data_IF_005507922798
#
_entry.id   IF_005507922798
#
_cell.length_a   1.000
_cell.length_b   1.000
_cell.length_c   1.000
_cell.angle_alpha   90.00
_cell.angle_beta   90.00
_cell.angle_gamma   90.00
#
_symmetry.space_group_name_H-M   'P 1'
#
loop_
_entity.id
_entity.type
_entity.pdbx_description
1 polymer ?
#
# COMPACT_ATOMS: atom_id res chain seq x y z
N UNK A 1 8.09 -16.09 -23.53
CA UNK A 1 7.72 -15.70 -21.83
C UNK A 1 6.38 -15.55 -21.59
N UNK A 2 6.16 -17.25 -21.14
CA UNK A 2 3.86 -17.14 -21.23
C UNK A 2 3.76 -15.67 -20.54
N UNK A 3 2.90 -14.76 -21.45
CA UNK A 3 1.64 -13.55 -20.37
C UNK A 3 1.04 -14.08 -19.62
N UNK A 4 1.40 -14.59 -18.35
CA UNK A 4 0.63 -15.28 -17.25
C UNK A 4 -0.83 -14.09 -17.07
N UNK A 5 -1.72 -14.14 -17.80
CA UNK A 5 -2.70 -13.67 -17.94
C UNK A 5 -3.32 -13.28 -16.24
N UNK A 6 -2.97 -11.45 -16.13
CA UNK A 6 -3.72 -11.09 -14.64
C UNK A 6 -4.87 -11.70 -14.41
N UNK A 7 -4.14 -12.50 -13.55
CA UNK A 7 -5.51 -13.63 -12.33
C UNK A 7 -6.28 -11.95 -12.02
N UNK A 8 -7.35 -12.74 -11.78
CA UNK A 8 -8.69 -11.56 -11.49
C UNK A 8 -8.57 -11.87 -9.67
N UNK A 9 -8.12 -11.43 -9.09
CA UNK A 9 -7.70 -11.51 -7.64
C UNK A 9 -7.40 -10.15 -6.84
N UNK A 10 -7.77 -10.08 -5.33
CA UNK A 10 -7.37 -9.11 -4.78
C UNK A 10 -6.53 -9.55 -3.62
N UNK A 11 -5.60 -8.77 -3.54
CA UNK A 11 -4.71 -9.12 -2.28
C UNK A 11 -5.10 -8.07 -0.71
N UNK A 12 -5.51 -8.73 -0.08
CA UNK A 12 -5.43 -7.66 0.98
C UNK A 12 -4.46 -8.10 2.43
N UNK A 13 -4.41 -7.07 2.90
CA UNK A 13 -2.98 -7.57 3.82
C UNK A 13 -3.20 -7.21 5.65
N UNK A 14 -3.21 -8.31 6.29
CA UNK A 14 -3.17 -8.51 7.75
C UNK A 14 -1.96 -8.40 8.41
N UNK A 15 -1.35 -7.56 8.73
CA UNK A 15 0.37 -7.85 8.81
C UNK A 15 0.39 -8.44 10.37
N UNK A 16 -0.23 -8.29 11.29
CA UNK A 16 -0.19 -8.34 12.78
C UNK A 16 -0.65 -9.77 12.93
N UNK A 17 -0.21 -10.68 14.02
CA UNK A 17 -0.87 -11.67 14.82
C UNK A 17 -2.42 -11.56 15.77
N UNK A 18 -2.45 -9.82 15.94
CA UNK A 18 -3.50 -9.76 16.25
C UNK A 18 -5.14 -10.21 15.66
N UNK A 19 -6.17 -10.26 16.63
CA UNK A 19 -7.25 -10.92 15.98
C UNK A 19 -8.20 -9.33 15.18
N UNK A 20 -8.60 -9.33 13.63
CA UNK A 20 -9.28 -8.46 13.35
C UNK A 20 -10.74 -7.99 13.98
N UNK A 21 -10.64 -6.52 14.26
CA UNK A 21 -11.53 -6.06 14.72
C UNK A 21 -13.21 -6.63 13.79
N UNK A 22 -14.47 -6.86 14.62
CA UNK A 22 -15.47 -6.65 13.95
C UNK A 22 -15.84 -6.06 12.62
N UNK A 23 -15.60 -4.85 13.01
CA UNK A 23 -15.95 -3.50 11.74
C UNK A 23 -15.03 -4.09 10.45
N UNK A 24 -13.74 -4.27 10.82
CA UNK A 24 -12.93 -5.17 9.98
C UNK A 24 -13.19 -6.08 9.06
N UNK A 25 -13.50 -6.71 9.86
CA UNK A 25 -14.18 -8.67 8.77
C UNK A 25 -15.48 -8.35 8.45
N UNK A 26 -16.18 -7.10 8.80
CA UNK A 26 -17.36 -6.93 8.19
C UNK A 26 -16.68 -6.14 6.36
N UNK A 27 -16.00 -5.35 6.63
CA UNK A 27 -15.28 -4.74 5.25
C UNK A 27 -14.65 -5.79 4.85
N UNK A 28 -14.10 -6.64 4.76
CA UNK A 28 -13.57 -7.62 4.74
C UNK A 28 -14.55 -8.55 3.78
N UNK A 29 -15.70 -9.09 4.53
CA UNK A 29 -16.87 -9.38 4.01
C UNK A 29 -16.80 -9.11 2.94
N UNK A 30 -17.36 -7.28 2.69
CA UNK A 30 -17.88 -6.49 2.17
C UNK A 30 -16.98 -6.40 0.32
N UNK A 31 -15.84 -6.82 0.58
CA UNK A 31 -14.32 -6.97 -0.61
C UNK A 31 -15.24 -8.86 -0.99
N UNK A 32 -15.05 -9.35 -0.12
CA UNK A 32 -15.62 -10.77 -0.87
C UNK A 32 -16.82 -10.67 -1.65
N UNK A 33 -18.21 -10.54 -1.15
CA UNK A 33 -19.24 -10.69 -1.42
C UNK A 33 -19.40 -9.45 -2.97
N UNK A 34 -18.78 -8.09 -3.06
CA UNK A 34 -19.18 -7.24 -3.71
C UNK A 34 -18.32 -6.82 -4.91
N UNK A 35 -16.55 -7.51 -4.83
CA UNK A 35 -15.58 -6.74 -5.80
C UNK A 35 -15.76 -7.97 -7.10
N UNK A 36 -16.69 -9.10 -6.97
CA UNK A 36 -16.64 -10.04 -7.85
C UNK A 36 -15.20 -10.22 -8.20
N UNK A 37 -14.30 -10.75 -7.80
CA UNK A 37 -12.99 -10.91 -7.94
C UNK A 37 -12.41 -12.08 -6.20
N UNK A 38 -11.23 -13.03 -6.85
CA UNK A 38 -10.90 -13.76 -5.95
C UNK A 38 -10.60 -13.05 -4.77
N UNK A 39 -10.68 -12.90 -3.22
CA UNK A 39 -9.92 -11.95 -2.38
C UNK A 39 -9.14 -12.96 -1.92
N UNK A 40 -7.87 -12.92 -1.30
CA UNK A 40 -6.60 -13.38 -1.10
C UNK A 40 -5.88 -12.54 0.26
N UNK A 41 -6.62 -12.98 1.26
CA UNK A 41 -6.08 -12.78 2.86
C UNK A 41 -4.77 -12.76 3.19
N UNK A 42 -3.66 -11.51 3.24
CA UNK A 42 -2.35 -12.57 3.28
C UNK A 42 -2.54 -11.55 4.72
N UNK A 43 -1.72 -13.03 5.68
CA UNK A 43 -1.29 -12.76 6.89
C UNK A 43 0.16 -12.95 7.21
N UNK A 44 0.76 -13.28 8.18
CA UNK A 44 1.90 -13.66 8.97
C UNK A 44 2.19 -14.89 8.79
N UNK A 45 0.92 -15.95 8.75
CA UNK A 45 0.64 -17.23 8.34
C UNK A 45 1.11 -17.82 7.13
N UNK A 46 0.60 -17.11 6.57
CA UNK A 46 0.81 -17.87 4.85
C UNK A 46 1.62 -17.09 4.06
N UNK A 47 2.25 -15.92 4.36
CA UNK A 47 2.89 -14.79 3.64
C UNK A 47 4.29 -15.19 2.77
N UNK A 48 4.80 -16.55 3.39
CA UNK A 48 5.86 -17.70 3.04
C UNK A 48 5.34 -18.20 1.31
N UNK A 49 4.14 -18.41 1.02
CA UNK A 49 3.58 -18.80 -0.22
C UNK A 49 3.32 -18.23 -0.97
N UNK A 50 3.81 -16.94 -0.53
CA UNK A 50 3.63 -15.99 -2.08
C UNK A 50 4.71 -15.19 -2.22
N UNK A 51 5.95 -15.90 -1.56
CA UNK A 51 7.42 -15.46 -1.74
C UNK A 51 7.38 -16.22 -3.46
N UNK A 52 8.22 -14.69 -4.75
CA UNK A 52 8.65 -15.52 -5.07
C UNK A 52 10.28 -15.75 -5.48
N UNK A 53 11.05 -17.33 -5.98
CA UNK A 53 11.67 -17.73 -5.51
C UNK A 53 13.07 -16.54 -6.32
N UNK A 54 14.35 -16.53 -5.64
CA UNK A 54 15.23 -15.11 -5.77
C UNK A 54 15.18 -13.87 -5.38
N UNK A 55 13.48 -13.84 -4.76
CA UNK A 55 13.07 -12.29 -4.24
C UNK A 55 12.75 -12.95 -3.16
N UNK A 56 13.57 -13.11 -1.71
CA UNK A 56 13.04 -12.80 -0.47
C UNK A 56 12.40 -11.33 0.07
N UNK A 57 12.13 -11.33 0.94
CA UNK A 57 11.56 -9.80 1.47
C UNK A 57 12.78 -8.95 2.22
N UNK A 58 12.93 -7.99 1.93
CA UNK A 58 13.78 -7.40 2.58
C UNK A 58 14.11 -7.48 3.95
N UNK A 59 15.78 -7.42 4.19
CA UNK A 59 16.37 -7.69 6.00
C UNK A 59 15.64 -6.52 6.45
N UNK A 60 15.36 -5.61 6.50
CA UNK A 60 14.61 -4.57 7.36
C UNK A 60 12.98 -4.97 7.34
N UNK A 61 11.91 -6.14 6.45
CA UNK A 61 10.84 -6.00 6.91
C UNK A 61 10.31 -6.57 8.16
N UNK A 62 11.30 -7.32 8.86
CA UNK A 62 11.22 -7.70 10.30
C UNK A 62 10.74 -6.83 11.50
N UNK A 63 11.66 -5.47 11.21
CA UNK A 63 11.28 -4.54 11.94
C UNK A 63 10.54 -3.35 11.28
N UNK A 64 9.75 -3.21 10.47
CA UNK A 64 8.47 -2.43 10.10
C UNK A 64 7.45 -2.84 11.29
N UNK A 65 6.59 -1.29 11.21
CA UNK A 65 5.22 -1.47 11.73
C UNK A 65 4.35 -2.21 11.22
N UNK A 66 3.05 -2.75 11.62
CA UNK A 66 2.24 -3.16 10.53
C UNK A 66 1.54 -2.44 9.31
N UNK A 67 1.49 -1.28 9.51
CA UNK A 67 1.06 -0.57 8.51
C UNK A 67 2.35 -0.33 7.61
N UNK A 68 3.62 -0.16 8.01
CA UNK A 68 4.69 0.05 6.80
C UNK A 68 5.17 -1.56 6.33
N UNK A 69 4.43 -2.56 7.20
CA UNK A 69 4.65 -4.19 6.43
C UNK A 69 3.43 -4.10 5.43
N UNK A 70 2.26 -3.37 5.39
CA UNK A 70 1.30 -3.36 4.45
C UNK A 70 1.91 -2.56 3.61
N UNK A 71 2.46 -1.48 3.56
CA UNK A 71 2.90 -0.74 2.45
C UNK A 71 3.88 -1.41 1.78
N UNK A 72 5.24 -2.16 2.28
CA UNK A 72 5.77 -3.13 1.84
C UNK A 72 5.47 -4.06 1.33
N UNK A 73 4.29 -4.53 1.40
CA UNK A 73 4.05 -5.64 0.60
C UNK A 73 2.57 -5.47 -0.61
N UNK A 74 2.13 -4.42 -0.24
CA UNK A 74 1.87 -3.54 -1.70
C UNK A 74 2.73 -3.79 -3.08
N UNK A 75 3.90 -2.91 -2.61
CA UNK A 75 5.05 -2.98 -3.74
C UNK A 75 5.29 -4.65 -4.04
N UNK A 76 5.85 -5.43 -3.15
CA UNK A 76 6.35 -6.50 -3.60
C UNK A 76 5.23 -7.31 -4.30
N UNK A 77 3.45 -7.26 -4.02
CA UNK A 77 2.87 -8.13 -4.48
C UNK A 77 2.57 -7.03 -5.93
N UNK A 78 2.40 -5.69 -5.80
CA UNK A 78 1.84 -5.38 -7.36
C UNK A 78 3.10 -5.55 -8.49
N UNK A 79 4.26 -5.59 -8.20
CA UNK A 79 5.92 -5.82 -8.65
C UNK A 79 5.67 -7.33 -9.19
N UNK A 80 5.43 -8.21 -8.48
CA UNK A 80 5.65 -9.62 -8.24
C UNK A 80 4.55 -10.51 -9.04
N UNK A 81 3.23 -9.74 -8.58
CA UNK A 81 1.98 -10.66 -9.09
C UNK A 81 1.19 -10.06 -9.55
N UNK A 82 1.49 -8.83 -9.64
CA UNK A 82 0.25 -7.78 -10.19
C UNK A 82 -1.06 -8.11 -9.60
N UNK A 83 -2.38 -7.67 -10.20
CA UNK A 83 -3.48 -7.58 -9.43
C UNK A 83 -4.14 -6.66 -8.72
N UNK A 84 -4.95 -6.64 -8.56
CA UNK A 84 -5.57 -6.17 -7.35
C UNK A 84 -5.19 -5.76 -5.63
N UNK A 85 -5.17 -4.85 -5.26
CA UNK A 85 -4.91 -4.50 -3.85
C UNK A 85 -5.94 -3.52 -3.42
N UNK A 86 -6.60 -3.85 -1.91
CA UNK A 86 -7.36 -3.12 -1.41
C UNK A 86 -7.04 -3.24 0.28
N UNK A 87 -7.28 -1.91 0.90
CA UNK A 87 -7.38 -1.76 2.18
C UNK A 87 -8.33 -2.69 2.81
N UNK A 88 -8.59 -2.72 3.94
CA UNK A 88 -9.76 -3.39 4.66
C UNK A 88 -10.92 -2.82 4.84
N UNK A 89 -11.44 -2.01 3.67
CA UNK A 89 -12.44 -0.99 4.05
C UNK A 89 -13.54 -1.76 3.11
N UNK A 90 -14.87 -0.77 3.60
CA UNK A 90 -16.16 -0.99 2.78
C UNK A 90 -15.70 -0.93 1.46
N UNK A 91 -16.18 -1.99 1.01
CA UNK A 91 -16.35 -1.83 -0.76
C UNK A 91 -18.01 -2.28 -1.41
N UNK A 92 -18.53 -1.55 -2.54
CA UNK A 92 -19.58 -2.07 -2.50
C UNK A 92 -19.70 -1.81 -4.37
N UNK A 93 -18.57 -1.89 -5.07
CA UNK A 93 -18.91 -2.28 -6.30
C UNK A 93 -17.77 -3.24 -7.15
N UNK A 94 -18.23 -3.92 -8.11
CA UNK A 94 -17.71 -4.38 -8.48
C UNK A 94 -16.39 -4.59 -9.84
N UNK A 95 -15.10 -5.17 -9.36
CA UNK A 95 -14.06 -4.84 -9.66
C UNK A 95 -13.82 -5.69 -11.45
N UNK A 96 -14.94 -6.31 -11.59
CA UNK A 96 -14.34 -7.24 -13.12
C UNK A 96 -14.42 -6.28 -14.16
N UNK A 97 -15.06 -4.81 -14.35
CA UNK A 97 -14.53 -4.28 -15.33
C UNK A 97 -13.63 -3.62 -15.40
N UNK A 98 -13.09 -3.49 -14.11
CA UNK A 98 -11.43 -2.73 -14.69
C UNK A 98 -10.53 -3.74 -14.65
N UNK A 99 -10.96 -5.07 -14.54
CA UNK A 99 -9.63 -6.29 -14.36
C UNK A 99 -10.15 -6.33 -15.82
N UNK A 100 -11.36 -6.05 -16.81
CA UNK A 100 -11.20 -5.98 -17.69
C UNK A 100 -10.59 -5.43 -18.61
N UNK A 101 -10.57 -3.97 -18.47
CA UNK A 101 -10.03 -2.98 -18.50
C UNK A 101 -8.43 -2.82 -19.16
N UNK A 102 -7.90 -3.30 -17.72
CA UNK A 102 -6.57 -3.55 -17.76
C UNK A 102 -5.68 -4.18 -18.59
N UNK A 103 -6.58 -5.62 -19.07
CA UNK A 103 -6.45 -6.44 -19.53
C UNK A 103 -6.32 -6.24 -20.85
N UNK A 104 -7.48 -5.76 -21.02
CA UNK A 104 -7.81 -5.40 -22.59
C UNK A 104 -6.65 -4.13 -23.35
N UNK A 105 -6.06 -3.02 -22.57
CA UNK A 105 -5.58 -1.78 -22.50
C UNK A 105 -3.96 -1.97 -22.68
N UNK A 106 -3.33 -2.16 -23.53
CA UNK A 106 -2.05 -2.49 -24.03
C UNK A 106 -1.39 -1.51 -22.90
N UNK A 107 -1.64 -0.18 -22.74
CA UNK A 107 -0.70 1.47 -22.38
C UNK A 107 -1.29 1.12 -21.08
N UNK A 108 -1.85 0.98 -20.78
CA UNK A 108 -2.45 0.76 -18.96
C UNK A 108 -1.69 -0.46 -18.50
N UNK A 109 -0.83 0.11 -17.67
CA UNK A 109 0.01 -0.37 -16.19
C UNK A 109 -0.72 -0.89 -15.48
N UNK A 110 -2.06 0.38 -14.49
CA UNK A 110 -2.31 0.68 -13.46
C UNK A 110 -3.82 0.73 -13.84
N UNK A 111 -4.53 0.67 -12.83
CA UNK A 111 -6.20 1.60 -12.49
C UNK A 111 -6.17 1.47 -11.08
N UNK A 112 -6.23 2.88 -10.98
CA UNK A 112 -6.98 3.06 -9.60
C UNK A 112 -8.03 4.12 -9.50
N UNK A 113 -8.32 4.41 -8.06
CA UNK A 113 -8.86 5.38 -7.76
C UNK A 113 -8.05 7.00 -7.70
N UNK A 114 -8.53 7.99 -8.20
CA UNK A 114 -7.69 9.46 -8.17
C UNK A 114 -7.59 9.80 -6.72
N UNK A 115 -6.85 10.01 -6.12
CA UNK A 115 -6.79 10.55 -4.64
C UNK A 115 -8.10 11.59 -4.64
N UNK A 116 -8.49 12.01 -3.39
CA UNK A 116 -9.57 12.57 -3.51
C UNK A 116 -9.71 14.31 -3.79
N UNK A 117 -8.79 14.03 -2.91
CA UNK A 117 -7.98 15.95 -3.10
C UNK A 117 -6.26 16.11 -2.49
N UNK A 118 -6.22 17.18 -2.32
CA UNK A 118 -4.50 17.43 -2.14
C UNK A 118 -3.66 16.99 -0.56
N UNK A 119 -4.88 16.63 0.39
CA UNK A 119 -4.44 16.53 1.45
C UNK A 119 -4.57 15.16 1.79
N UNK A 120 -4.72 14.18 0.68
CA UNK A 120 -4.38 12.72 0.34
C UNK A 120 -2.95 12.95 0.04
N UNK A 121 -2.29 13.58 -0.41
CA UNK A 121 -1.34 13.36 -1.58
C UNK A 121 -0.32 13.19 -0.13
N UNK A 122 0.61 12.11 -0.12
CA UNK A 122 1.88 11.94 0.35
C UNK A 122 3.15 12.69 -0.62
N UNK A 123 4.05 13.13 -0.03
CA UNK A 123 4.98 13.71 -0.77
C UNK A 123 6.22 13.78 -0.29
N UNK A 124 7.54 13.65 -1.17
CA UNK A 124 8.93 13.37 -0.62
C UNK A 124 9.33 15.46 0.51
N UNK A 125 9.96 15.56 0.61
CA UNK A 125 10.39 16.62 1.27
C UNK A 125 10.54 17.63 -0.17
N UNK A 126 10.28 18.49 -0.15
CA UNK A 126 10.38 19.56 -1.26
C UNK A 126 9.28 19.34 -2.43
N UNK A 127 8.26 18.25 -2.72
CA UNK A 127 7.83 18.19 -3.53
C UNK A 127 6.56 18.04 -3.29
N UNK A 128 6.24 18.62 -2.11
CA UNK A 128 4.72 18.58 -1.83
C UNK A 128 3.79 19.80 -2.19
N UNK A 129 3.92 20.85 -2.93
CA UNK A 129 3.26 21.63 -3.34
C UNK A 129 2.82 21.18 -4.57
N UNK A 130 3.56 20.82 -6.16
CA UNK A 130 4.36 20.26 -6.87
C UNK A 130 2.81 19.02 -7.29
N UNK A 131 3.26 18.27 -6.12
CA UNK A 131 2.07 16.90 -6.09
C UNK A 131 0.99 17.21 -5.82
N UNK A 132 0.70 17.89 -5.00
CA UNK A 132 -0.71 18.61 -4.71
C UNK A 132 -1.97 19.37 -5.85
N UNK A 133 -0.34 19.91 -6.74
CA UNK A 133 -1.72 20.40 -7.93
C UNK A 133 -1.65 19.17 -8.84
N UNK A 134 -1.51 18.47 -8.85
CA UNK A 134 -1.72 17.42 -9.68
C UNK A 134 -2.20 15.96 -9.18
N UNK A 135 -3.17 16.13 -7.87
CA UNK A 135 -3.68 15.54 -7.03
C UNK A 135 -4.66 13.97 -7.64
N UNK A 136 -5.62 14.99 -8.75
CA UNK A 136 -6.42 13.94 -9.51
C UNK A 136 -6.01 13.11 -10.65
N UNK A 137 -4.60 13.28 -10.65
CA UNK A 137 -3.48 12.29 -11.53
C UNK A 137 -3.21 11.20 -10.87
N UNK A 138 -3.30 11.12 -9.62
CA UNK A 138 -2.78 10.23 -8.64
C UNK A 138 -3.76 9.50 -8.16
N UNK A 139 -3.10 7.73 -8.16
CA UNK A 139 -3.86 6.67 -7.85
C UNK A 139 -3.50 7.11 -6.71
N UNK A 140 -4.97 6.70 -5.21
CA UNK A 140 -5.01 6.78 -4.25
C UNK A 140 -4.74 5.54 -3.29
N UNK A 141 -4.04 5.55 -2.44
CA UNK A 141 -3.26 4.12 -1.67
C UNK A 141 -4.22 2.82 -1.29
N UNK A 142 -5.59 2.91 -1.09
CA UNK A 142 -6.62 2.67 -1.01
C UNK A 142 -6.83 1.24 -1.31
N UNK A 143 -6.77 1.55 -2.91
CA UNK A 143 -7.61 0.48 -3.60
C UNK A 143 -6.83 0.81 -5.44
N UNK A 144 -6.46 -0.34 -5.98
CA UNK A 144 -5.73 -0.17 -6.84
C UNK A 144 -5.50 -1.38 -8.27
N UNK A 145 -5.30 -1.54 -8.97
CA UNK A 145 -5.20 -2.69 -10.03
C UNK A 145 -4.24 -2.71 -10.95
N UNK A 146 -3.10 -3.42 -10.50
CA UNK A 146 -1.53 -3.12 -11.66
C UNK A 146 -1.32 -4.47 -12.28
N UNK A 147 -0.85 -3.76 -13.42
CA UNK A 147 0.12 -5.26 -13.93
C UNK A 147 1.64 -5.52 -13.25
N UNK A 148 1.87 -6.53 -13.18
CA UNK A 148 3.63 -7.02 -12.64
C UNK A 148 4.45 -7.01 -13.73
N UNK A 149 5.58 -6.31 -12.98
CA UNK A 149 6.76 -6.02 -14.03
C UNK A 149 6.90 -4.86 -14.83
N UNK A 150 5.91 -4.05 -14.46
CA UNK A 150 6.11 -2.95 -15.24
C UNK A 150 7.31 -2.07 -15.02
N UNK A 151 7.71 -0.80 -16.09
CA UNK A 151 8.75 -0.01 -15.42
C UNK A 151 8.56 0.67 -14.54
N UNK A 152 7.03 0.93 -14.20
CA UNK A 152 6.16 1.81 -13.13
C UNK A 152 6.78 1.01 -11.57
N UNK A 153 6.42 -0.52 -11.63
CA UNK A 153 6.47 -1.50 -10.58
C UNK A 153 8.12 -1.66 -10.08
N UNK A 154 8.42 -1.74 -10.59
CA UNK A 154 10.30 -2.17 -11.32
C UNK A 154 10.83 -0.71 -10.36
N UNK A 155 10.31 0.31 -10.73
CA UNK A 155 11.24 1.72 -10.02
C UNK A 155 10.47 1.74 -8.81
N UNK A 156 9.50 1.52 -8.43
CA UNK A 156 8.89 1.87 -6.75
C UNK A 156 9.49 0.70 -6.44
N UNK A 157 9.71 -0.91 -6.74
CA UNK A 157 10.31 -1.84 -5.39
C UNK A 157 11.76 -1.36 -5.56
N UNK A 158 12.58 -0.66 -6.95
CA UNK A 158 13.75 -0.51 -5.93
C UNK A 158 14.01 1.07 -5.51
N UNK A 159 13.38 1.91 -5.49
CA UNK A 159 12.90 3.03 -4.57
C UNK A 159 12.29 2.10 -2.94
N UNK A 160 11.81 1.81 -2.63
CA UNK A 160 11.66 1.26 -1.64
C UNK A 160 12.37 0.15 -1.00
N UNK A 161 13.16 -0.43 -1.76
CA UNK A 161 14.55 -1.70 -1.26
C UNK A 161 15.87 -0.38 -0.96
N UNK A 162 15.89 0.60 -1.65
CA UNK A 162 16.60 1.63 -1.34
C UNK A 162 16.49 2.03 0.13
N UNK A 163 15.42 2.73 0.18
CA UNK A 163 15.25 3.71 1.32
C UNK A 163 14.95 2.83 2.48
N UNK A 164 15.10 1.41 2.18
CA UNK A 164 14.75 0.25 3.44
C UNK A 164 16.21 -0.08 3.31
N UNK A 165 17.38 -0.02 2.58
CA UNK A 165 18.70 -0.35 2.79
C UNK A 165 19.44 0.70 4.00
N UNK A 166 19.18 2.46 3.08
CA UNK A 166 19.41 3.44 3.68
C UNK A 166 18.90 3.35 5.27
N UNK A 167 17.68 3.16 5.71
CA UNK A 167 17.34 2.88 6.95
C UNK A 167 17.55 1.60 7.86
N UNK A 168 18.29 1.07 7.26
CA UNK A 168 18.39 -0.75 8.26
C UNK A 168 18.60 -0.50 9.15
N UNK A 169 20.23 -0.06 9.43
CA UNK A 169 20.79 -0.07 10.75
C UNK A 169 20.17 0.85 11.65
N UNK A 170 19.32 1.73 11.42
CA UNK A 170 18.26 2.40 11.92
C UNK A 170 17.01 1.93 12.76
N UNK A 171 16.62 0.85 11.74
CA UNK A 171 15.42 -0.03 11.95
C UNK A 171 15.64 -1.32 13.14
N UNK A 172 17.31 -1.59 12.88
CA UNK A 172 17.40 -2.90 13.62
C UNK A 172 17.61 -2.34 14.81
N UNK A 173 18.01 -1.17 15.20
CA UNK A 173 18.38 -0.19 16.94
C UNK A 173 16.97 -0.07 17.45
N UNK A 174 16.05 0.71 16.56
CA UNK A 174 14.93 1.28 16.61
C UNK A 174 13.51 0.55 15.88
N UNK A 175 13.36 -0.79 16.10
CA UNK A 175 12.23 -1.21 15.57
C UNK A 175 10.66 -0.79 15.67
N UNK A 176 9.98 -1.11 15.10
CA UNK A 176 8.77 -0.64 15.57
C UNK A 176 8.10 -1.38 16.79
N UNK A 177 7.68 -0.51 17.38
CA UNK A 177 7.47 -1.05 19.18
C UNK A 177 5.59 -1.35 18.98
N UNK A 178 4.91 -0.53 17.73
CA UNK A 178 3.38 -0.46 17.82
C UNK A 178 3.26 -0.54 16.35
N UNK A 179 1.80 -1.37 15.75
CA UNK A 179 1.19 -1.18 14.96
C UNK A 179 1.44 -0.24 13.98
N UNK A 180 1.04 1.20 14.01
CA UNK A 180 1.15 2.03 13.65
C UNK A 180 2.34 2.74 13.97
N UNK A 181 3.49 2.36 14.18
CA UNK A 181 4.71 3.23 14.44
C UNK A 181 5.71 3.94 13.36
N UNK A 182 5.48 5.41 13.47
CA UNK A 182 5.91 6.27 12.68
C UNK A 182 6.71 7.40 13.19
N UNK A 183 8.04 7.58 12.64
CA UNK A 183 8.98 8.58 12.86
C UNK A 183 7.87 10.00 13.73
N UNK A 184 8.52 10.12 14.98
CA UNK A 184 7.87 11.25 16.30
C UNK A 184 6.40 10.86 16.35
N UNK A 185 6.26 9.38 16.30
CA UNK A 185 5.01 9.13 17.07
C UNK A 185 4.83 9.58 18.22
N UNK A 186 3.54 10.15 18.82
CA UNK A 186 3.34 10.39 20.09
C UNK A 186 3.00 9.17 21.04
N UNK A 187 3.17 8.77 22.02
CA UNK A 187 2.76 7.69 23.14
C UNK A 187 0.84 8.00 23.13
N UNK A 188 0.49 6.89 22.92
CA UNK A 188 -0.96 6.74 22.75
C UNK A 188 -1.55 7.02 24.48
N UNK A 189 -0.93 6.35 25.24
CA UNK A 189 -1.31 7.19 26.64
C UNK A 189 -0.79 8.88 27.04
N UNK A 190 -2.29 9.65 27.43
CA UNK A 190 -2.19 11.12 26.92
C UNK A 190 -0.66 11.57 28.13
N UNK A 191 -1.19 10.54 29.38
CA UNK A 191 0.07 11.34 30.55
C UNK A 191 1.25 11.28 30.02
N UNK A 192 1.85 10.28 29.91
CA UNK A 192 3.33 10.22 29.20
C UNK A 192 3.07 11.20 27.74
N UNK A 193 2.01 11.73 27.44
CA UNK A 193 2.37 12.95 26.01
C UNK A 193 2.42 13.93 26.62
N UNK A 194 1.92 14.66 28.00
CA UNK A 194 2.22 15.45 28.64
C UNK A 194 3.53 15.87 28.70
N UNK A 195 4.04 14.98 29.22
CA UNK A 195 5.33 15.45 30.18
C UNK A 195 6.55 15.32 28.44
N UNK A 196 6.12 15.49 27.58
CA UNK A 196 6.61 15.86 26.37
C UNK A 196 8.06 14.73 25.76
N UNK A 197 8.49 13.82 27.02
CA UNK A 197 9.98 12.94 26.97
C UNK A 197 9.93 11.86 26.40
N UNK A 198 8.39 11.96 25.75
CA UNK A 198 8.89 10.08 24.69
C UNK A 198 8.16 10.14 23.47
N UNK A 199 8.90 10.40 22.24
CA UNK A 199 8.68 10.15 20.75
C UNK A 199 9.21 8.54 20.59
N UNK A 200 8.53 7.99 19.29
CA UNK A 200 9.37 6.83 18.83
C UNK A 200 10.28 7.42 18.04
N UNK A 201 11.50 6.29 18.65
CA UNK A 201 12.88 6.45 17.39
C UNK A 201 12.63 5.70 16.56
N UNK A 202 11.45 5.15 15.81
CA UNK A 202 11.40 4.81 14.65
C UNK A 202 11.22 5.52 13.26
N UNK A 203 12.45 5.10 12.46
CA UNK A 203 13.33 5.79 11.43
C UNK A 203 12.26 6.44 10.34
N UNK A 204 10.68 5.95 10.16
CA UNK A 204 10.45 5.71 9.07
C UNK A 204 9.49 6.95 9.06
N UNK A 205 9.45 7.66 7.84
CA UNK A 205 8.18 8.71 8.07
C UNK A 205 6.96 7.84 8.09
N UNK A 206 5.84 8.33 8.02
CA UNK A 206 4.37 7.72 7.86
C UNK A 206 4.38 7.00 6.58
N UNK A 207 4.46 7.63 5.46
CA UNK A 207 4.42 7.33 3.81
C UNK A 207 5.46 7.13 2.80
N UNK A 208 6.58 7.41 3.52
CA UNK A 208 8.18 7.22 3.40
C UNK A 208 8.40 5.81 2.24
N UNK A 209 8.00 5.17 2.90
CA UNK A 209 8.24 3.94 1.82
C UNK A 209 6.67 3.69 0.60
N UNK A 210 6.09 4.43 1.26
CA UNK A 210 4.63 4.13 0.01
C UNK A 210 4.63 5.24 -0.75
N UNK A 211 3.76 6.27 -0.64
CA UNK A 211 3.14 7.64 -0.68
C UNK A 211 4.12 8.16 -1.30
N UNK A 212 5.16 8.80 -0.56
CA UNK A 212 6.63 9.44 -0.40
C UNK A 212 7.29 8.74 -1.95
N UNK A 213 7.29 7.70 -2.57
CA UNK A 213 7.85 7.09 -3.50
C UNK A 213 6.80 6.87 -4.62
N UNK A 214 5.19 6.60 -4.17
CA UNK A 214 4.36 6.23 -5.69
C UNK A 214 3.94 7.48 -5.85
N UNK A 215 3.50 8.46 -5.19
CA UNK A 215 2.87 9.79 -6.19
C UNK A 215 4.10 10.48 -7.03
N UNK A 216 5.54 10.59 -6.51
CA UNK A 216 5.90 11.08 -8.00
C UNK A 216 6.40 10.20 -9.04
N UNK A 217 5.94 9.22 -9.18
CA UNK A 217 5.99 7.75 -9.70
C UNK A 217 4.71 8.00 -10.93
N UNK A 218 3.55 8.27 -10.24
CA UNK A 218 2.36 8.19 -10.73
C UNK A 218 2.22 9.24 -11.48
N UNK A 219 2.67 10.56 -10.85
CA UNK A 219 3.00 11.75 -12.33
C UNK A 219 3.91 11.23 -13.35
N UNK A 220 5.03 10.61 -12.92
CA UNK A 220 5.74 10.13 -14.00
C UNK A 220 5.34 8.81 -15.44
N UNK A 221 4.68 8.36 -14.30
CA UNK A 221 4.24 8.09 -15.51
C UNK A 221 2.82 7.65 -16.20
N UNK A 222 1.81 9.10 -15.19
CA UNK A 222 0.38 9.14 -16.05
C UNK A 222 -0.41 8.48 -17.14
N UNK A 223 0.66 9.16 -18.09
CA UNK A 223 -0.02 8.64 -19.84
C UNK A 223 0.05 6.67 -19.39
N UNK A 224 0.33 5.97 -18.26
CA UNK A 224 0.01 4.18 -18.67
C UNK A 224 -0.99 3.81 -17.34
N UNK A 225 -1.57 5.43 -16.33
CA UNK A 225 -2.04 5.28 -15.69
C UNK A 225 -3.55 5.30 -15.69
N UNK A 226 -4.84 4.30 -15.31
CA UNK A 226 -6.38 4.97 -15.43
C UNK A 226 -6.62 5.07 -14.11
N UNK A 227 -6.89 6.54 -14.07
CA UNK A 227 -8.03 6.93 -12.68
C UNK A 227 -9.09 6.70 -12.81
N UNK A 228 -9.89 5.92 -12.69
CA UNK A 228 -11.03 5.60 -13.13
C UNK A 228 -12.01 4.03 -12.29
N UNK A 229 -10.99 3.53 -11.28
CA UNK A 229 -11.31 2.74 -10.20
C UNK A 229 -12.94 3.46 -8.81
N UNK A 230 -13.61 3.03 -8.84
CA UNK A 230 -14.33 3.48 -7.52
C UNK A 230 -13.15 3.68 -6.05
N UNK A 231 -13.60 4.84 -5.39
CA UNK A 231 -12.85 4.50 -3.80
C UNK A 231 -13.19 3.54 -3.03
N UNK A 232 -12.73 3.29 -1.92
CA UNK A 232 -13.03 2.42 -1.22
C UNK A 232 -14.24 3.36 -0.12
N UNK A 233 -15.18 3.00 0.95
CA UNK A 233 -15.67 3.95 1.32
C UNK A 233 -14.64 4.40 2.50
N UNK A 234 -14.92 5.50 2.90
CA UNK A 234 -14.13 6.31 3.87
C UNK A 234 -15.47 6.65 4.95
N UNK A 235 -16.16 6.67 5.00
CA UNK A 235 -17.26 6.87 5.53
C UNK A 235 -17.41 6.13 6.83
N UNK A 236 -17.07 5.06 7.71
CA UNK A 236 -16.43 4.41 8.59
C UNK A 236 -15.11 4.78 9.47
N UNK A 237 -14.95 5.63 10.42
CA UNK A 237 -14.06 5.53 10.93
C UNK A 237 -13.56 3.63 11.56
N UNK A 238 -12.80 3.64 10.59
CA UNK A 238 -12.03 2.20 11.00
C UNK A 238 -11.07 2.25 12.27
N UNK A 239 -11.40 3.12 13.10
CA UNK A 239 -10.36 3.53 14.82
C UNK A 239 -9.79 2.03 15.07
#
# INVERSE_FOLDING_TARGET
>A
MSSSLLERRIFVFWTGDNEMSPARKACLQSIEENSGARVVLVTPRNLKEYLVEGHPLHAAYGYLSHTHKADYLRCYFMHHHGGGYSDIKRIDFDWNPYFTKIISDNDAWAIGYPEIGPEGVAAPPGMAEELRREWSKLIGHGAYIFKSNTALTLEWYAKLHQELDRNLHALRTHPARHPRDRYKKKPENKLLGISGLYRSKYPLRWAQILGEICHPLFLKYTHTIRNELPPPGFDIPYR
#
